data_IF_910889602940
#
_entry.id   IF_910889602940
#
_cell.length_a   1.000
_cell.length_b   1.000
_cell.length_c   1.000
_cell.angle_alpha   90.00
_cell.angle_beta   90.00
_cell.angle_gamma   90.00
#
_symmetry.space_group_name_H-M   'P 1'
#
loop_
_entity.id
_entity.type
_entity.pdbx_description
1 polymer ?
#
# COMPACT_ATOMS: atom_id res chain seq x y z
N UNK A 1 28.45 -53.69 34.88
CA UNK A 1 29.78 -53.70 35.77
C UNK A 1 30.21 -52.64 34.76
N UNK A 2 30.51 -51.55 35.86
CA UNK A 2 31.64 -50.70 34.64
C UNK A 2 32.13 -50.01 33.37
N UNK A 3 31.43 -49.04 32.80
CA UNK A 3 32.19 -47.57 33.83
C UNK A 3 33.51 -47.10 32.79
N UNK A 4 33.65 -46.29 32.05
CA UNK A 4 34.60 -45.14 32.02
C UNK A 4 34.93 -45.07 30.42
N UNK A 5 35.13 -44.10 29.35
CA UNK A 5 35.48 -42.48 29.53
C UNK A 5 36.38 -42.17 28.79
N UNK A 6 35.97 -41.27 27.70
CA UNK A 6 36.84 -39.98 26.95
C UNK A 6 36.19 -39.53 25.97
N UNK A 7 35.17 -38.73 26.07
CA UNK A 7 35.41 -37.22 26.32
C UNK A 7 36.34 -37.06 24.98
N UNK A 8 35.69 -36.50 23.82
CA UNK A 8 36.35 -35.49 22.72
C UNK A 8 35.52 -34.45 22.47
N UNK A 9 35.29 -32.79 23.11
CA UNK A 9 34.39 -32.26 22.87
C UNK A 9 34.88 -31.69 21.43
N UNK A 10 34.23 -31.49 20.27
CA UNK A 10 34.60 -30.59 19.57
C UNK A 10 33.14 -29.23 18.88
N UNK A 11 33.06 -28.59 19.60
CA UNK A 11 32.30 -27.38 19.56
C UNK A 11 32.36 -26.83 18.06
N UNK A 12 31.57 -26.96 17.87
CA UNK A 12 30.92 -26.36 16.35
C UNK A 12 29.72 -25.27 16.50
N UNK A 13 30.59 -24.09 16.72
CA UNK A 13 29.53 -22.68 17.06
C UNK A 13 28.10 -22.52 16.44
N UNK A 14 28.11 -22.32 17.32
CA UNK A 14 26.22 -21.55 17.17
C UNK A 14 26.60 -20.37 16.22
N UNK A 15 26.37 -20.44 14.59
CA UNK A 15 26.21 -19.11 13.81
C UNK A 15 24.71 -18.69 14.15
N UNK A 16 23.74 -18.22 14.93
CA UNK A 16 22.74 -17.41 14.82
C UNK A 16 22.19 -17.15 13.46
N UNK A 17 22.78 -17.40 12.72
CA UNK A 17 22.27 -17.03 11.60
C UNK A 17 20.88 -16.34 11.63
N UNK A 18 21.37 -14.80 11.14
CA UNK A 18 20.06 -14.01 10.99
C UNK A 18 19.06 -14.71 10.16
N UNK A 19 17.94 -15.31 10.50
CA UNK A 19 16.60 -15.28 9.17
C UNK A 19 16.28 -14.13 9.22
N UNK A 20 17.32 -13.13 8.27
CA UNK A 20 16.50 -12.25 7.51
C UNK A 20 14.94 -12.46 7.15
N UNK A 21 14.22 -12.34 7.50
CA UNK A 21 12.42 -12.33 6.84
C UNK A 21 12.37 -11.76 5.54
N UNK A 22 13.01 -12.23 4.39
CA UNK A 22 12.67 -11.57 2.80
C UNK A 22 10.96 -11.97 3.26
N UNK A 23 10.03 -10.93 3.45
CA UNK A 23 9.26 -10.89 3.36
C UNK A 23 9.10 -10.86 1.26
N UNK A 24 8.94 -11.46 1.03
CA UNK A 24 8.76 -10.56 -0.51
C UNK A 24 7.33 -10.71 -1.02
N UNK A 25 7.45 -9.13 -0.63
CA UNK A 25 6.57 -8.43 -1.39
C UNK A 25 6.64 -8.25 -2.47
N UNK A 26 6.56 -8.98 -3.27
CA UNK A 26 6.48 -8.79 -4.93
C UNK A 26 5.08 -9.60 -5.37
N UNK A 27 3.85 -8.72 -5.43
CA UNK A 27 2.73 -9.06 -5.86
C UNK A 27 2.79 -8.69 -6.97
N UNK A 28 3.24 -10.05 -7.91
CA UNK A 28 2.64 -10.37 -9.00
C UNK A 28 4.00 -9.71 -10.49
N UNK A 29 4.47 -10.38 -11.20
CA UNK A 29 4.86 -9.86 -12.36
C UNK A 29 3.88 -9.36 -13.63
N UNK A 30 4.05 -7.53 -13.76
CA UNK A 30 2.88 -7.06 -14.42
C UNK A 30 3.86 -6.15 -15.68
N UNK A 31 2.85 -5.70 -16.23
CA UNK A 31 3.68 -4.07 -17.02
C UNK A 31 3.48 -3.36 -16.39
N UNK A 32 2.45 -3.00 -15.32
CA UNK A 32 2.45 -1.97 -14.31
C UNK A 32 1.82 -2.25 -12.75
N UNK A 33 2.13 -0.85 -11.76
CA UNK A 33 2.21 -1.13 -10.43
C UNK A 33 2.08 -0.38 -9.57
N UNK A 34 0.74 -0.39 -9.36
CA UNK A 34 0.10 1.19 -8.23
C UNK A 34 0.33 0.47 -6.80
N UNK A 35 1.18 1.45 -6.39
CA UNK A 35 1.58 1.45 -4.91
C UNK A 35 0.50 2.78 -4.02
N UNK A 36 -0.17 2.91 -3.04
CA UNK A 36 -1.01 3.69 -2.23
C UNK A 36 0.18 5.02 -1.51
N UNK A 37 0.88 4.59 -1.49
CA UNK A 37 2.04 5.23 -0.62
C UNK A 37 3.25 4.96 -0.55
N UNK A 38 4.17 6.17 -1.26
CA UNK A 38 5.49 5.93 -0.72
C UNK A 38 5.86 7.36 0.08
N UNK A 39 7.00 7.35 1.15
CA UNK A 39 7.03 8.74 2.39
C UNK A 39 8.42 8.63 2.64
N UNK A 40 8.69 10.01 2.72
CA UNK A 40 10.26 10.72 3.27
C UNK A 40 9.77 11.02 4.24
N UNK A 41 9.57 11.66 5.58
CA UNK A 41 9.43 12.45 6.42
C UNK A 41 8.97 11.83 7.86
N UNK A 42 9.23 13.03 8.95
CA UNK A 42 9.01 12.58 10.03
C UNK A 42 7.59 12.07 10.40
N UNK A 43 7.40 11.17 12.01
CA UNK A 43 6.31 10.85 12.08
C UNK A 43 6.42 10.92 13.27
N UNK A 44 5.05 10.38 14.10
CA UNK A 44 4.73 10.41 15.85
C UNK A 44 5.83 10.06 16.21
N UNK A 45 6.49 10.17 17.83
CA UNK A 45 7.08 9.64 18.47
C UNK A 45 8.83 9.82 18.07
N UNK A 46 9.57 10.32 17.28
CA UNK A 46 10.15 11.09 17.07
C UNK A 46 11.07 9.76 15.62
N UNK A 47 9.88 9.40 15.46
CA UNK A 47 10.03 8.35 14.09
C UNK A 47 10.24 8.89 12.85
N UNK A 48 11.46 8.32 11.55
CA UNK A 48 11.51 8.90 10.43
C UNK A 48 11.28 7.67 9.21
N UNK A 49 9.97 8.61 8.56
CA UNK A 49 9.63 6.49 7.41
C UNK A 49 10.26 7.66 6.40
N UNK A 50 10.86 6.23 5.67
CA UNK A 50 11.50 6.30 4.58
C UNK A 50 11.22 5.59 3.67
N UNK A 51 10.78 5.34 2.22
CA UNK A 51 10.35 4.45 0.93
C UNK A 51 11.64 4.00 0.86
N UNK A 52 11.68 2.55 0.73
CA UNK A 52 12.60 1.73 -0.53
C UNK A 52 11.73 1.22 -1.31
N UNK A 53 12.25 1.28 -2.53
CA UNK A 53 11.06 0.90 -3.77
C UNK A 53 12.82 0.24 -4.44
N UNK A 54 11.96 -1.35 -4.90
CA UNK A 54 13.37 -2.06 -6.11
C UNK A 54 12.10 -2.18 -7.51
N UNK A 55 13.21 -2.28 -8.64
CA UNK A 55 12.29 -2.72 -9.38
C UNK A 55 13.47 -3.95 -9.98
N UNK A 56 12.76 -5.08 -10.66
CA UNK A 56 13.69 -5.94 -11.23
C UNK A 56 12.87 -6.70 -12.39
N UNK A 57 13.65 -5.96 -13.86
CA UNK A 57 13.58 -7.11 -14.50
C UNK A 57 13.99 -7.73 -15.11
N UNK A 58 13.07 -9.52 -15.32
CA UNK A 58 13.57 -10.73 -15.15
C UNK A 58 13.93 -10.75 -16.88
N UNK A 59 13.84 -9.86 -17.90
CA UNK A 59 13.46 -9.97 -19.19
C UNK A 59 15.13 -10.19 -19.86
N UNK A 60 15.76 -10.21 -20.93
CA UNK A 60 16.71 -11.06 -21.57
C UNK A 60 16.92 -9.19 -22.40
N UNK A 61 16.26 -8.38 -22.59
CA UNK A 61 16.44 -7.04 -22.96
C UNK A 61 16.21 -6.11 -21.29
N UNK A 62 17.13 -4.90 -21.84
CA UNK A 62 16.57 -3.58 -20.88
C UNK A 62 14.97 -3.01 -20.81
N UNK A 63 14.61 -2.59 -19.90
CA UNK A 63 13.45 -2.24 -19.95
C UNK A 63 13.32 -1.23 -19.51
N UNK A 64 12.87 0.33 -19.85
CA UNK A 64 12.54 1.53 -19.25
C UNK A 64 10.93 1.18 -18.96
N UNK A 65 10.65 1.87 -17.72
CA UNK A 65 9.85 2.04 -16.57
C UNK A 65 9.69 3.72 -16.23
N UNK A 66 8.10 4.11 -16.66
CA UNK A 66 7.81 5.41 -16.09
C UNK A 66 7.18 5.12 -15.09
N UNK A 67 8.18 6.14 -13.90
CA UNK A 67 7.62 6.31 -12.98
C UNK A 67 6.55 7.41 -12.82
N UNK A 68 5.58 7.35 -12.12
CA UNK A 68 4.58 8.64 -12.66
C UNK A 68 4.01 8.47 -10.62
N UNK A 69 3.99 10.10 -10.21
CA UNK A 69 4.03 10.03 -9.06
C UNK A 69 3.06 11.44 -8.71
N UNK A 70 1.70 10.85 -8.11
CA UNK A 70 0.94 11.57 -7.67
C UNK A 70 1.24 12.28 -6.30
N UNK A 71 1.56 13.93 -5.82
CA UNK A 71 2.01 14.42 -5.24
C UNK A 71 1.24 16.04 -4.95
N UNK A 72 0.40 15.77 -4.16
CA UNK A 72 0.39 17.24 -3.59
C UNK A 72 -0.31 18.18 -4.38
N UNK A 73 -1.46 17.23 -5.16
CA UNK A 73 -2.05 18.09 -6.14
C UNK A 73 -1.78 17.71 -7.71
N UNK A 74 -0.66 17.40 -8.08
CA UNK A 74 -0.05 17.26 -8.91
C UNK A 74 0.38 15.61 -9.27
N UNK A 75 0.66 15.53 -10.89
CA UNK A 75 1.06 14.29 -11.06
C UNK A 75 2.87 14.63 -11.68
N UNK A 76 3.76 13.86 -11.60
CA UNK A 76 5.18 13.79 -12.16
C UNK A 76 5.37 12.67 -12.48
N UNK A 77 6.19 12.89 -13.62
CA UNK A 77 6.65 11.49 -14.35
C UNK A 77 7.79 11.54 -14.53
N UNK A 78 8.38 10.61 -14.58
CA UNK A 78 10.19 10.37 -14.70
C UNK A 78 10.35 8.84 -15.23
N UNK A 79 11.29 8.47 -16.18
CA UNK A 79 11.58 7.57 -16.55
C UNK A 79 13.23 6.79 -16.21
N UNK A 80 13.19 5.58 -15.59
CA UNK A 80 14.46 4.73 -15.52
C UNK A 80 14.84 3.77 -16.76
N UNK A 81 15.80 3.11 -16.83
CA UNK A 81 16.46 2.47 -17.54
C UNK A 81 16.71 0.85 -16.78
N UNK A 82 15.98 -0.38 -16.16
CA UNK A 82 16.46 -1.47 -15.70
C UNK A 82 16.95 -2.19 -16.69
N UNK A 83 17.99 -2.89 -16.68
CA UNK A 83 18.99 -3.92 -17.47
C UNK A 83 18.45 -5.16 -17.49
N UNK A 84 18.68 -5.87 -18.10
CA UNK A 84 18.05 -6.83 -18.23
C UNK A 84 18.88 -7.57 -17.16
N UNK A 85 17.92 -8.50 -16.49
CA UNK A 85 17.96 -9.85 -15.48
C UNK A 85 18.66 -8.26 -14.45
N UNK A 86 18.83 -7.37 -14.00
CA UNK A 86 18.59 -6.73 -12.88
C UNK A 86 17.85 -6.71 -12.08
N UNK A 87 18.12 -5.78 -11.18
CA UNK A 87 17.24 -4.73 -10.08
C UNK A 87 17.66 -3.45 -9.63
N UNK A 88 17.52 -2.62 -9.88
CA UNK A 88 17.37 -1.24 -9.81
C UNK A 88 17.22 -0.91 -8.09
N UNK A 89 17.04 -0.66 -7.10
CA UNK A 89 17.12 -0.24 -6.30
C UNK A 89 17.45 1.61 -5.37
N UNK A 90 16.03 1.92 -4.75
CA UNK A 90 16.55 2.76 -4.07
C UNK A 90 16.17 2.92 -2.70
N UNK A 91 17.09 3.31 -1.43
CA UNK A 91 16.46 3.00 -0.26
C UNK A 91 16.21 3.94 0.67
N UNK A 92 15.83 5.55 -0.06
CA UNK A 92 14.71 6.46 0.20
C UNK A 92 14.52 6.86 -0.77
N UNK A 93 14.00 6.25 -2.01
CA UNK A 93 12.83 6.60 -3.40
C UNK A 93 12.50 8.21 -3.82
N UNK A 94 11.64 8.62 -2.52
CA UNK A 94 11.24 9.58 -2.93
C UNK A 94 12.18 11.23 -2.56
N UNK A 95 13.27 10.83 -1.46
CA UNK A 95 14.21 11.87 -1.68
C UNK A 95 15.67 11.67 -2.61
N UNK A 96 16.07 10.60 -3.05
CA UNK A 96 16.71 9.88 -3.90
C UNK A 96 16.47 10.25 -5.46
N UNK A 97 15.32 9.54 -5.94
CA UNK A 97 14.84 9.94 -7.22
C UNK A 97 13.86 10.78 -7.34
N UNK A 98 13.26 11.48 -6.14
CA UNK A 98 12.22 12.30 -6.97
C UNK A 98 13.23 14.01 -6.04
N UNK A 99 13.70 13.82 -5.36
CA UNK A 99 14.00 15.19 -4.51
C UNK A 99 12.82 15.77 -3.70
N UNK A 100 11.98 15.03 -3.28
CA UNK A 100 10.79 15.16 -2.19
C UNK A 100 10.79 14.56 -1.27
N UNK A 101 9.48 15.23 -0.40
CA UNK A 101 9.10 14.99 1.11
C UNK A 101 7.88 14.79 0.80
N UNK A 102 7.69 14.08 2.33
CA UNK A 102 5.87 13.81 2.42
C UNK A 102 5.45 12.62 1.88
N UNK A 103 4.58 12.39 1.72
CA UNK A 103 3.86 10.96 1.00
C UNK A 103 3.54 11.46 -0.43
N UNK A 104 3.27 10.26 -0.93
CA UNK A 104 3.12 10.32 -2.48
C UNK A 104 2.17 9.21 -2.81
N UNK A 105 1.65 8.64 -3.92
CA UNK A 105 1.27 7.79 -4.53
C UNK A 105 2.01 7.23 -5.77
N UNK A 106 2.35 6.53 -5.84
CA UNK A 106 3.53 5.58 -6.83
C UNK A 106 2.53 4.59 -7.74
N UNK A 107 3.11 5.20 -9.59
CA UNK A 107 2.13 4.35 -10.30
C UNK A 107 3.53 4.07 -11.09
N UNK A 108 3.98 2.90 -11.49
CA UNK A 108 5.18 2.54 -12.47
C UNK A 108 4.00 1.61 -13.87
N UNK A 109 5.02 1.88 -15.10
CA UNK A 109 4.42 1.53 -15.90
C UNK A 109 5.35 1.12 -16.85
N UNK A 110 6.02 -0.21 -17.52
CA UNK A 110 6.84 -0.49 -18.84
C UNK A 110 5.81 0.33 -20.28
N UNK A 111 6.76 1.43 -20.51
CA UNK A 111 6.13 1.84 -22.04
C UNK A 111 6.80 1.19 -23.23
N UNK A 112 5.94 0.66 -23.87
CA UNK A 112 6.48 -0.31 -25.45
C UNK A 112 7.56 1.07 -25.92
N UNK A 113 6.91 2.05 -26.36
CA UNK A 113 7.48 3.19 -26.76
C UNK A 113 8.87 3.52 -26.83
N UNK A 114 9.64 3.53 -25.52
CA UNK A 114 10.69 3.18 -24.88
C UNK A 114 11.42 1.96 -25.29
N UNK A 115 10.61 0.81 -25.56
CA UNK A 115 11.42 -0.26 -25.22
C UNK A 115 11.30 -1.22 -26.65
N UNK A 116 11.21 -0.13 -28.32
CA UNK A 116 11.39 -0.79 -28.98
C UNK A 116 10.57 -0.95 -30.02
N UNK A 117 8.92 -0.30 -29.42
CA UNK A 117 7.66 -0.87 -30.09
C UNK A 117 7.61 -2.73 -29.89
N UNK A 118 8.30 -2.92 -28.27
CA UNK A 118 7.68 -4.26 -28.18
C UNK A 118 6.02 -4.34 -27.68
N UNK A 119 5.51 -5.52 -27.80
CA UNK A 119 4.21 -5.49 -27.47
C UNK A 119 4.16 -5.12 -25.96
N UNK A 120 3.41 -4.25 -25.04
CA UNK A 120 3.00 -4.22 -24.21
C UNK A 120 2.83 -5.51 -22.86
N UNK A 121 2.29 -6.35 -23.66
CA UNK A 121 2.48 -7.46 -23.20
C UNK A 121 3.43 -8.49 -22.75
N UNK A 122 4.27 -8.50 -23.52
CA UNK A 122 5.57 -8.73 -23.11
C UNK A 122 6.55 -7.86 -22.25
N UNK A 123 6.23 -6.93 -21.77
CA UNK A 123 6.57 -6.03 -21.30
C UNK A 123 6.15 -6.08 -18.90
N UNK A 124 7.24 -6.74 -18.41
CA UNK A 124 6.96 -7.43 -17.63
C UNK A 124 7.91 -7.03 -16.54
N UNK A 125 7.97 -6.36 -15.23
CA UNK A 125 8.82 -6.49 -14.12
C UNK A 125 8.12 -6.49 -12.52
N UNK A 126 9.16 -7.00 -11.65
CA UNK A 126 8.70 -7.12 -10.70
C UNK A 126 8.87 -5.85 -9.32
N UNK A 127 7.87 -4.95 -8.67
CA UNK A 127 8.35 -4.05 -7.86
C UNK A 127 7.74 -4.38 -6.79
N UNK A 128 9.14 -4.10 -5.98
CA UNK A 128 8.53 -4.04 -4.18
C UNK A 128 8.51 -2.84 -3.52
N UNK A 129 8.17 -2.47 -2.52
CA UNK A 129 8.20 -1.11 -2.04
C UNK A 129 7.54 -1.44 -0.39
N UNK A 130 8.66 -0.97 0.06
CA UNK A 130 8.87 -1.43 1.92
C UNK A 130 8.94 0.39 1.94
N UNK A 131 8.35 0.56 3.21
CA UNK A 131 8.63 1.33 4.61
C UNK A 131 9.13 1.02 5.25
N UNK A 132 9.92 2.33 5.54
CA UNK A 132 10.35 1.79 7.07
C UNK A 132 10.86 2.66 7.98
N UNK A 133 10.82 2.76 9.28
CA UNK A 133 11.20 4.18 10.36
C UNK A 133 12.48 4.00 10.48
N UNK A 134 13.41 4.54 10.02
CA UNK A 134 15.21 4.91 9.96
C UNK A 134 15.20 5.52 11.64
N UNK A 135 14.08 6.05 11.66
CA UNK A 135 14.75 7.16 13.55
C UNK A 135 14.43 6.14 14.69
N UNK A 136 14.78 4.93 14.94
CA UNK A 136 14.72 4.04 16.05
C UNK A 136 15.40 3.17 15.16
N UNK A 137 16.76 2.80 16.61
CA UNK A 137 17.50 1.76 15.73
C UNK A 137 17.31 -0.13 16.77
N UNK A 138 16.04 0.04 17.23
CA UNK A 138 15.71 -1.21 18.06
C UNK A 138 14.65 -1.81 17.68
N UNK A 139 14.06 -2.03 15.88
CA UNK A 139 13.00 -2.68 15.80
C UNK A 139 13.63 -3.35 14.19
N UNK A 140 12.63 -4.03 14.05
CA UNK A 140 12.84 -4.22 12.14
C UNK A 140 11.99 -3.34 11.49
N UNK A 141 11.38 -2.42 11.50
CA UNK A 141 10.94 -1.23 11.11
C UNK A 141 10.27 -1.38 9.69
N UNK A 142 9.84 -2.33 8.95
CA UNK A 142 9.61 -2.65 7.50
C UNK A 142 7.78 -3.08 7.57
N UNK A 143 7.63 -2.14 6.75
CA UNK A 143 6.35 -1.99 6.45
C UNK A 143 6.36 -2.75 5.07
N UNK A 144 6.14 -3.60 4.17
CA UNK A 144 5.64 -3.51 3.02
C UNK A 144 4.63 -3.37 2.17
N UNK A 145 4.35 -2.45 0.99
CA UNK A 145 3.33 -1.97 1.08
C UNK A 145 3.07 -2.63 -0.56
N UNK A 146 1.97 -3.40 -0.62
CA UNK A 146 1.48 -4.26 -1.81
C UNK A 146 1.19 -3.41 -2.94
N UNK A 147 1.11 -3.96 -3.92
CA UNK A 147 0.89 -3.09 -5.55
C UNK A 147 -0.88 -3.45 -4.96
N UNK A 148 -1.77 -2.63 -5.35
CA UNK A 148 -2.85 -2.48 -5.84
C UNK A 148 -3.32 -3.41 -6.71
N UNK A 149 -3.94 -4.60 -6.09
CA UNK A 149 -5.47 -4.75 -7.21
C UNK A 149 -5.92 -4.20 -7.68
N UNK A 150 -5.93 -3.70 -8.96
CA UNK A 150 -6.74 -2.33 -10.04
C UNK A 150 -8.38 -2.92 -10.22
N UNK A 151 -8.43 -4.41 -10.00
CA UNK A 151 -9.95 -4.65 -10.28
C UNK A 151 -10.53 -4.69 -8.91
N UNK A 152 -10.14 -4.49 -7.76
CA UNK A 152 -10.62 -4.77 -6.59
C UNK A 152 -10.69 -3.53 -5.49
N UNK A 153 -9.74 -3.35 -5.54
CA UNK A 153 -8.71 -1.99 -4.03
C UNK A 153 -9.47 -0.75 -4.29
N UNK A 154 -9.47 -0.39 -5.82
CA UNK A 154 -10.13 0.92 -6.08
C UNK A 154 -11.57 0.99 -5.31
N UNK A 155 -11.51 2.09 -4.93
CA UNK A 155 -12.88 2.11 -4.11
C UNK A 155 -14.24 2.29 -5.25
N UNK A 156 -14.07 2.98 -6.06
CA UNK A 156 -15.29 3.12 -7.53
C UNK A 156 -16.52 3.94 -6.42
N UNK A 157 -17.87 2.95 -6.27
CA UNK A 157 -18.71 3.48 -5.22
C UNK A 157 -19.31 3.05 -4.28
N UNK A 158 -17.90 1.91 -4.17
CA UNK A 158 -18.12 0.93 -3.10
C UNK A 158 -17.37 1.34 -1.47
N UNK A 159 -18.12 0.73 -0.62
CA UNK A 159 -17.61 0.98 1.02
C UNK A 159 -16.58 0.03 0.70
N UNK A 160 -15.23 0.72 1.54
CA UNK A 160 -14.09 0.04 1.97
C UNK A 160 -13.89 -0.74 3.29
N UNK A 161 -14.03 -1.43 3.91
CA UNK A 161 -14.26 -2.21 5.11
C UNK A 161 -12.62 -3.45 5.52
N UNK A 162 -12.37 -2.50 6.51
CA UNK A 162 -11.50 -3.37 7.12
C UNK A 162 -11.21 -3.95 8.64
N UNK A 163 -11.24 -5.21 9.15
CA UNK A 163 -11.41 -5.62 10.69
C UNK A 163 -10.32 -5.85 11.03
N UNK A 164 -10.17 -6.38 12.33
CA UNK A 164 -9.23 -6.26 13.08
C UNK A 164 -8.02 -5.04 13.83
N UNK A 165 -9.06 -3.61 13.03
CA UNK A 165 -8.37 -2.81 13.75
C UNK A 165 -8.49 -2.17 15.09
N UNK A 166 -6.78 -2.64 15.46
CA UNK A 166 -6.22 -1.83 16.66
C UNK A 166 -6.03 -0.64 16.88
N UNK A 167 -6.34 -0.47 18.05
CA UNK A 167 -5.75 1.43 18.12
C UNK A 167 -5.40 1.68 19.79
N UNK A 168 -4.51 1.86 20.01
CA UNK A 168 -4.26 2.79 21.66
C UNK A 168 -3.54 4.11 21.58
N UNK A 169 -4.12 5.00 21.03
CA UNK A 169 -3.91 6.59 20.93
C UNK A 169 -3.49 7.18 22.05
N UNK A 170 -3.30 6.88 23.27
CA UNK A 170 -2.82 7.42 24.45
C UNK A 170 -0.80 7.40 24.51
N UNK A 171 -0.62 8.31 24.69
CA UNK A 171 0.66 8.76 25.11
C UNK A 171 1.38 7.58 25.77
N UNK A 172 2.53 6.82 25.65
CA UNK A 172 3.30 5.94 26.49
C UNK A 172 2.64 5.09 26.91
N UNK A 173 1.50 4.22 26.16
CA UNK A 173 0.85 2.89 26.79
C UNK A 173 1.16 2.29 25.08
N UNK A 174 1.70 0.85 25.74
CA UNK A 174 2.55 -0.03 24.91
C UNK A 174 0.98 -0.56 24.36
N UNK A 175 1.20 -0.60 23.01
CA UNK A 175 0.19 -0.94 21.73
C UNK A 175 0.04 -0.24 20.71
N UNK A 176 -1.01 -0.22 19.56
CA UNK A 176 -0.78 0.30 18.31
C UNK A 176 -1.40 1.81 17.93
N UNK A 177 -1.23 2.03 17.04
CA UNK A 177 -1.14 3.62 16.10
C UNK A 177 -1.82 2.94 15.01
N UNK A 178 -2.75 3.52 14.61
CA UNK A 178 -3.71 3.64 13.46
C UNK A 178 -3.65 4.69 12.20
N UNK A 179 -3.57 4.59 11.19
CA UNK A 179 -3.51 5.44 10.20
C UNK A 179 -4.75 5.03 9.08
N UNK A 180 -5.59 6.02 8.89
CA UNK A 180 -6.44 5.49 7.48
C UNK A 180 -5.85 6.36 6.32
N UNK A 181 -5.26 5.44 5.55
CA UNK A 181 -4.55 6.18 4.33
C UNK A 181 -5.16 6.45 3.11
N UNK A 182 -5.28 7.41 2.05
CA UNK A 182 -6.13 7.15 0.78
C UNK A 182 -5.23 7.63 -0.09
N UNK A 183 -5.47 7.25 -0.69
CA UNK A 183 -4.72 7.58 -2.24
C UNK A 183 -5.70 7.99 -3.22
N UNK A 184 -6.09 9.39 -3.98
CA UNK A 184 -6.96 9.35 -4.53
C UNK A 184 -6.54 10.03 -6.60
N UNK A 185 -6.58 9.32 -7.58
CA UNK A 185 -6.12 9.89 -9.14
C UNK A 185 -7.39 10.21 -9.62
N UNK A 186 -8.55 10.28 -9.68
CA UNK A 186 -9.42 10.98 -10.29
C UNK A 186 -9.84 12.16 -9.00
N UNK A 187 -10.89 13.16 -9.72
CA UNK A 187 -11.40 14.14 -9.63
C UNK A 187 -11.44 14.18 -7.65
N UNK A 188 -11.23 15.31 -6.82
CA UNK A 188 -11.45 15.60 -5.39
C UNK A 188 -12.94 15.34 -5.14
N UNK A 189 -13.27 13.96 -4.05
CA UNK A 189 -14.13 13.61 -3.35
C UNK A 189 -14.22 13.78 -2.18
N UNK A 190 -15.20 13.70 -1.62
CA UNK A 190 -15.92 13.46 -0.04
C UNK A 190 -15.76 12.06 0.40
N UNK A 191 -14.93 11.61 1.23
CA UNK A 191 -15.73 10.13 2.06
C UNK A 191 -15.09 10.45 2.94
N UNK A 192 -16.26 9.25 3.39
CA UNK A 192 -17.06 9.19 5.51
C UNK A 192 -16.14 7.79 5.83
N UNK A 193 -14.75 7.95 6.55
CA UNK A 193 -14.63 7.25 7.58
C UNK A 193 -15.63 7.18 8.93
N UNK A 194 -15.63 5.89 9.22
CA UNK A 194 -16.15 5.50 10.55
C UNK A 194 -15.65 4.15 11.26
N UNK A 195 -15.18 4.41 12.66
CA UNK A 195 -14.69 3.22 13.20
C UNK A 195 -16.15 2.73 14.46
N UNK A 196 -15.96 1.68 14.63
CA UNK A 196 -16.85 0.82 15.38
C UNK A 196 -16.07 -0.15 16.39
N UNK A 197 -16.09 -0.19 17.36
CA UNK A 197 -15.77 -1.55 18.44
C UNK A 197 -16.55 -2.85 17.79
N UNK A 198 -15.80 -3.75 18.69
CA UNK A 198 -16.86 -5.20 18.59
C UNK A 198 -18.27 -4.98 18.70
N UNK A 199 -18.71 -4.21 19.61
CA UNK A 199 -19.95 -4.23 19.84
C UNK A 199 -21.41 -3.77 18.77
N UNK A 200 -20.57 -2.81 17.57
CA UNK A 200 -20.71 -2.23 17.17
C UNK A 200 -21.17 -0.60 17.14
N UNK A 201 -20.30 -0.09 18.23
CA UNK A 201 -20.91 1.33 18.39
C UNK A 201 -19.81 2.28 17.80
N UNK A 202 -20.44 3.39 17.42
CA UNK A 202 -19.78 4.43 16.47
C UNK A 202 -18.72 5.14 17.62
N UNK A 203 -17.34 4.84 17.31
CA UNK A 203 -16.27 5.29 17.95
C UNK A 203 -15.44 6.55 17.78
N UNK A 204 -15.55 6.84 16.46
CA UNK A 204 -15.23 7.60 15.25
C UNK A 204 -15.34 8.03 14.41
N UNK A 205 -15.73 8.92 13.59
CA UNK A 205 -16.20 9.18 12.28
C UNK A 205 -15.69 11.17 12.19
N UNK A 206 -15.25 10.94 10.67
CA UNK A 206 -14.63 11.97 10.02
C UNK A 206 -14.82 11.88 8.61
N UNK A 207 -15.11 12.94 8.26
CA UNK A 207 -15.35 12.96 6.65
C UNK A 207 -14.12 14.28 6.06
N UNK A 208 -13.44 13.57 5.21
CA UNK A 208 -12.46 13.00 4.57
C UNK A 208 -12.69 13.96 2.99
N UNK A 209 -11.78 14.91 2.94
CA UNK A 209 -11.56 15.29 1.84
C UNK A 209 -10.10 14.52 0.38
N UNK A 210 -10.49 13.79 -0.18
CA UNK A 210 -9.64 13.05 -0.74
C UNK A 210 -9.75 13.97 -2.42
N UNK A 211 -8.24 14.88 -2.78
CA UNK A 211 -8.20 15.83 -3.27
C UNK A 211 -7.35 14.92 -4.19
N UNK A 212 -7.95 15.05 -5.86
CA UNK A 212 -7.04 14.73 -6.66
C UNK A 212 -5.52 14.98 -6.62
N UNK A 213 -4.91 13.50 -7.16
CA UNK A 213 -3.19 13.04 -7.02
C UNK A 213 -2.69 13.65 -5.58
N UNK A 214 -3.11 13.61 -4.35
CA UNK A 214 -2.97 12.95 -2.80
C UNK A 214 -2.87 12.45 -2.51
N UNK A 215 -1.87 11.73 -1.92
CA UNK A 215 -1.82 10.70 -1.00
C UNK A 215 -1.92 11.36 0.48
N UNK A 216 -2.92 10.62 1.41
CA UNK A 216 -3.25 11.42 2.42
C UNK A 216 -2.67 10.24 3.39
N UNK A 217 -2.22 10.65 4.90
CA UNK A 217 -2.66 9.93 6.04
C UNK A 217 -3.12 10.34 7.20
N UNK A 218 -3.99 9.82 7.56
CA UNK A 218 -5.26 10.40 8.73
C UNK A 218 -5.24 9.77 9.99
N UNK A 219 -4.42 10.32 11.02
CA UNK A 219 -4.31 8.96 12.84
C UNK A 219 -5.74 9.20 12.78
N UNK A 220 -5.96 8.30 13.54
CA UNK A 220 -7.31 7.83 14.53
C UNK A 220 -7.17 8.72 15.73
N UNK A 221 -8.09 9.40 16.23
CA UNK A 221 -7.54 10.25 17.44
C UNK A 221 -7.03 9.53 18.86
N UNK A 222 -6.54 10.17 19.48
CA UNK A 222 -5.51 9.40 20.83
C UNK A 222 -6.40 9.09 21.95
N UNK A 223 -7.60 10.09 22.20
CA UNK A 223 -8.53 9.57 22.90
C UNK A 223 -9.16 7.94 22.76
N UNK A 224 -9.11 7.38 21.80
CA UNK A 224 -9.67 6.35 21.22
C UNK A 224 -9.08 5.00 22.10
N UNK A 225 -9.28 4.14 21.98
CA UNK A 225 -8.67 2.97 22.78
C UNK A 225 -9.68 1.62 22.50
N UNK A 226 -9.44 0.84 21.21
CA UNK A 226 -10.19 -0.55 21.40
C UNK A 226 -8.95 -1.74 20.90
N UNK A 227 -9.10 -2.88 21.17
CA UNK A 227 -8.43 -3.85 21.04
C UNK A 227 -8.80 -4.64 19.74
N UNK A 228 -10.12 -4.84 19.28
CA UNK A 228 -10.15 -4.62 17.80
C UNK A 228 -11.91 -4.32 17.43
N UNK A 229 -11.77 -3.71 16.19
CA UNK A 229 -12.44 -2.67 15.73
C UNK A 229 -12.96 -2.70 14.09
N UNK A 230 -13.62 -2.48 13.52
CA UNK A 230 -14.03 -2.19 11.88
C UNK A 230 -13.96 -0.64 11.80
N UNK A 231 -13.05 -0.46 10.62
CA UNK A 231 -13.29 0.35 9.95
C UNK A 231 -14.44 0.43 8.41
N UNK A 232 -14.86 1.60 8.32
CA UNK A 232 -15.68 1.70 7.08
C UNK A 232 -15.42 2.87 6.15
N UNK A 233 -14.77 2.89 5.56
CA UNK A 233 -14.47 4.34 4.84
C UNK A 233 -15.61 4.12 3.14
N UNK A 234 -16.40 5.08 3.60
CA UNK A 234 -17.83 4.96 2.43
C UNK A 234 -17.45 6.29 1.44
N UNK A 235 -18.07 6.27 0.06
CA UNK A 235 -17.70 7.10 -0.93
C UNK A 235 -19.13 8.30 -0.78
N UNK A 236 -20.04 8.10 -0.24
CA UNK A 236 -21.39 8.35 0.16
C UNK A 236 -22.30 8.34 -1.19
N UNK A 237 -22.12 7.18 -1.86
CA UNK A 237 -22.69 7.24 -3.60
C UNK A 237 -21.99 7.68 -4.99
N UNK A 238 -20.64 8.76 -4.76
CA UNK A 238 -19.93 9.24 -5.53
C UNK A 238 -19.01 8.00 -6.04
N UNK A 239 -19.01 8.23 -7.29
CA UNK A 239 -17.78 7.47 -8.10
C UNK A 239 -16.48 7.58 -7.88
N UNK A 240 -15.81 7.29 -6.95
CA UNK A 240 -14.24 7.84 -6.42
C UNK A 240 -13.40 6.90 -7.03
N UNK A 241 -12.30 6.94 -7.91
CA UNK A 241 -10.99 6.74 -8.26
C UNK A 241 -10.08 6.81 -7.17
N UNK A 242 -9.94 6.29 -5.98
CA UNK A 242 -8.85 6.21 -4.48
C UNK A 242 -8.86 4.95 -4.30
N UNK A 243 -7.87 4.91 -3.94
CA UNK A 243 -7.44 3.56 -3.29
C UNK A 243 -7.49 4.18 -1.66
N UNK A 244 -8.16 3.17 -0.81
CA UNK A 244 -8.31 3.37 0.65
C UNK A 244 -7.05 2.42 1.48
N UNK A 245 -6.17 2.51 2.06
CA UNK A 245 -5.68 1.40 2.54
C UNK A 245 -5.49 1.91 4.37
N UNK A 246 -5.18 1.12 5.68
CA UNK A 246 -4.72 0.93 6.78
C UNK A 246 -3.30 0.73 7.10
N UNK A 247 -3.07 1.69 7.92
CA UNK A 247 -1.30 1.33 8.54
C UNK A 247 -1.65 1.02 9.99
N UNK A 248 -1.40 0.17 10.28
CA UNK A 248 -1.26 -0.48 12.40
C UNK A 248 -0.05 -0.17 12.64
N UNK A 249 0.63 0.37 13.65
CA UNK A 249 1.92 0.11 14.19
C UNK A 249 1.94 0.35 15.47
N UNK A 250 2.97 0.02 15.28
CA UNK A 250 3.32 -1.06 16.97
C UNK A 250 3.86 0.67 17.49
N UNK A 251 3.33 0.79 18.98
CA UNK A 251 4.22 2.48 19.25
C UNK A 251 4.87 1.73 19.85
N UNK A 252 5.18 0.73 20.62
CA UNK A 252 6.95 0.80 21.11
C UNK A 252 7.92 0.57 19.79
N UNK A 253 8.18 -0.34 19.12
CA UNK A 253 8.64 -0.96 18.30
C UNK A 253 8.61 0.19 16.89
N UNK A 254 7.76 0.49 16.59
CA UNK A 254 7.22 1.20 15.31
C UNK A 254 7.52 0.33 14.10
N UNK A 255 7.04 -0.94 14.48
CA UNK A 255 7.08 -2.24 13.35
C UNK A 255 5.63 -1.76 13.24
N UNK A 256 4.97 -2.53 11.64
CA UNK A 256 3.92 -1.80 11.47
C UNK A 256 3.09 -3.10 10.24
N UNK A 257 1.96 -2.82 9.42
CA UNK A 257 1.69 -3.61 8.28
C UNK A 257 0.25 -2.73 7.64
N UNK A 258 1.07 -2.76 6.38
CA UNK A 258 -0.04 -2.09 5.73
C UNK A 258 -1.34 -2.87 5.15
N UNK A 259 -2.91 -2.97 5.29
CA UNK A 259 -3.41 -3.67 5.00
C UNK A 259 -4.47 -2.77 3.95
N UNK A 260 -4.92 -4.05 2.74
CA UNK A 260 -5.68 -2.87 1.72
C UNK A 260 -7.32 -3.63 2.14
N UNK A 261 -8.25 -3.13 1.69
CA UNK A 261 -9.43 -2.95 1.61
C UNK A 261 -10.24 -4.58 2.05
N UNK A 262 -10.64 -5.23 2.46
CA UNK A 262 -11.66 -6.42 2.15
C UNK A 262 -12.84 -6.34 1.76
N UNK A 263 -12.74 -5.83 0.61
CA UNK A 263 -13.67 -5.06 -0.52
C UNK A 263 -13.97 -6.82 -1.21
N UNK A 264 -14.98 -7.38 -1.05
CA UNK A 264 -15.51 -8.21 -2.20
C UNK A 264 -16.61 -7.46 -3.03
N UNK A 265 -16.74 -8.04 -3.99
CA UNK A 265 -17.68 -7.61 -4.60
C UNK A 265 -18.87 -7.28 -3.97
N UNK A 266 -19.96 -6.29 -3.88
CA UNK A 266 -21.49 -6.67 -2.84
C UNK A 266 -21.94 -6.95 -4.07
N UNK A 267 -21.95 -7.32 -5.39
CA UNK A 267 -22.79 -8.44 -6.16
C UNK A 267 -22.50 -9.94 -5.48
N UNK A 268 -21.07 -10.60 -5.24
CA UNK A 268 -20.83 -11.11 -4.53
C UNK A 268 -21.80 -11.25 -2.98
N UNK A 269 -21.96 -10.27 -2.24
CA UNK A 269 -22.50 -10.36 -0.75
C UNK A 269 -23.63 -10.14 -0.67
N UNK A 270 -24.45 -9.87 -2.02
CA UNK A 270 -25.86 -9.20 -1.79
C UNK A 270 -26.39 -10.91 -2.19
N UNK A 271 -25.32 -11.64 -3.07
CA UNK A 271 -26.09 -13.11 -3.58
C UNK A 271 -25.92 -14.41 -2.39
N UNK A 272 -25.07 -14.08 -1.59
CA UNK A 272 -24.92 -14.68 -0.14
C UNK A 272 -25.64 -14.06 1.02
N UNK A 273 -26.08 -13.01 0.68
CA UNK A 273 -26.69 -12.72 2.00
C UNK A 273 -28.28 -12.43 1.60
N UNK A 274 -29.04 -12.54 0.66
CA UNK A 274 -30.82 -12.58 0.67
C UNK A 274 -31.07 -10.38 0.92
N UNK A 275 -30.05 -10.34 0.91
CA UNK A 275 -30.31 -8.24 1.30
C UNK A 275 -30.36 -8.29 -0.53
N UNK A 276 -31.51 -7.76 -0.94
CA UNK A 276 -30.95 -6.99 -2.37
C UNK A 276 -30.60 -5.27 -1.78
N UNK A 277 -29.34 -5.40 -1.65
CA UNK A 277 -28.88 -3.81 -1.84
C UNK A 277 -29.21 -3.13 -2.82
N UNK A 278 -30.14 -2.11 -3.31
CA UNK A 278 -30.67 -1.33 -4.02
C UNK A 278 -29.36 -1.27 -5.29
N UNK A 279 -29.65 -1.91 -6.33
CA UNK A 279 -28.92 -1.58 -7.22
C UNK A 279 -28.36 -0.53 -7.70
N UNK A 280 -26.58 0.25 -7.17
CA UNK A 280 -26.46 0.92 -8.03
C UNK A 280 -25.73 1.01 -8.85
N UNK A 281 -25.80 0.14 -9.67
CA UNK A 281 -25.74 -0.24 -11.03
C UNK A 281 -26.41 0.75 -12.38
N UNK A 282 -25.96 1.96 -12.04
CA UNK A 282 -25.52 2.87 -13.14
C UNK A 282 -24.37 3.65 -13.18
N UNK A 283 -23.23 2.78 -13.60
CA UNK A 283 -21.70 3.38 -14.10
C UNK A 283 -21.86 2.71 -15.07
N UNK A 284 -20.26 3.28 -15.66
CA UNK A 284 -19.23 2.29 -16.66
C UNK A 284 -18.95 1.15 -16.18
N UNK A 285 -19.34 0.08 -17.05
CA UNK A 285 -19.25 -1.22 -16.70
C UNK A 285 -17.50 -1.33 -16.35
N UNK A 286 -17.67 -2.20 -14.81
CA UNK A 286 -16.15 -2.93 -14.31
C UNK A 286 -15.28 -3.26 -14.91
N UNK A 287 -14.34 -2.87 -14.86
CA UNK A 287 -13.21 -3.37 -16.09
C UNK A 287 -13.02 -4.87 -15.56
N UNK A 288 -13.06 -6.04 -16.78
CA UNK A 288 -13.24 -7.63 -16.51
C UNK A 288 -11.72 -7.64 -16.58
N UNK A 289 -10.73 -7.36 -16.84
CA UNK A 289 -9.17 -7.45 -16.86
C UNK A 289 -8.59 -6.50 -16.63
N UNK A 290 -7.36 -6.53 -15.69
CA UNK A 290 -6.73 -5.58 -15.17
C UNK A 290 -5.82 -4.94 -16.41
N UNK A 291 -5.33 -4.99 -17.68
CA UNK A 291 -5.16 -4.34 -18.93
C UNK A 291 -6.34 -3.03 -19.24
N UNK A 292 -7.85 -3.55 -19.00
CA UNK A 292 -9.01 -2.34 -19.50
C UNK A 292 -9.04 -1.49 -18.17
N UNK A 293 -8.55 -2.21 -16.65
CA UNK A 293 -8.12 -1.47 -15.84
C UNK A 293 -7.40 -0.04 -16.13
N UNK A 294 -6.08 -0.73 -16.43
CA UNK A 294 -5.30 0.05 -16.43
C UNK A 294 -5.25 0.97 -17.06
N UNK A 295 -5.82 0.61 -18.05
CA UNK A 295 -6.18 1.98 -19.42
C UNK A 295 -7.08 2.82 -19.07
N UNK A 296 -8.06 2.29 -18.03
CA UNK A 296 -9.15 3.39 -17.87
C UNK A 296 -8.46 4.25 -16.47
N UNK A 297 -7.28 4.18 -15.55
CA UNK A 297 -6.91 4.10 -14.54
C UNK A 297 -6.02 5.08 -14.82
N UNK A 298 -5.11 4.82 -16.04
CA UNK A 298 -4.04 6.10 -16.54
C UNK A 298 -4.96 7.39 -17.29
N UNK A 299 -5.74 6.75 -18.17
CA UNK A 299 -6.32 7.99 -18.48
C UNK A 299 -6.82 9.28 -17.11
N UNK A 300 -7.87 8.46 -16.31
CA UNK A 300 -8.18 9.40 -15.36
C UNK A 300 -7.06 10.10 -14.48
N UNK A 301 -5.60 9.20 -14.48
CA UNK A 301 -3.96 9.54 -14.15
C UNK A 301 -4.01 10.77 -14.65
N UNK A 302 -3.93 10.95 -15.95
CA UNK A 302 -3.38 12.03 -16.58
C UNK A 302 -4.42 13.26 -16.71
N UNK A 303 -5.57 12.54 -17.53
CA UNK A 303 -6.62 13.71 -17.78
C UNK A 303 -7.61 13.49 -16.91
N UNK A 304 -7.99 13.36 -16.21
CA UNK A 304 -8.83 13.65 -14.98
C UNK A 304 -10.01 12.64 -15.53
N UNK A 305 -11.40 12.75 -14.87
CA UNK A 305 -12.25 12.09 -14.85
C UNK A 305 -12.90 12.65 -16.42
N UNK A 306 -12.97 11.51 -17.46
CA UNK A 306 -13.79 12.53 -18.88
C UNK A 306 -15.50 12.82 -18.47
#
# INVERSE_FOLDING_TARGET
MRAYGRFLCLLFSLFPGLLASTSLASTYLFNFHYFPIVAFGAGKGGSQWVTEVSITNPQRVPITVAHRLSYNGYYYERFDTVPAGKTVRWDNYLQQFWGLTGNAGLYLKADPSFNGNLDSDCLAFAASVKISNVGSPSGSFNMDVPSVDVLADFLGRWVAYFSGIRHFGQAGVSGYRTNVGIWNIGSTATLRATLYDNEGNMRWQQYITAERHKSLLIPLPDGISLDSGTLVVDPMGQFVDAVVYVSVVDNKTSDGLVRTPQTQSPDDIAKCGGVRLQSLATGPERPTTPAEADRRLEAVFFFGNP
#
